data_IF_631716694864
#
_entry.id   IF_631716694864
#
_cell.length_a   1.000
_cell.length_b   1.000
_cell.length_c   1.000
_cell.angle_alpha   90.00
_cell.angle_beta   90.00
_cell.angle_gamma   90.00
#
_symmetry.space_group_name_H-M   'P 1'
#
loop_
_entity.id
_entity.type
_entity.pdbx_description
1 polymer ?
#
# COMPACT_ATOMS: atom_id res chain seq x y z
N UNK A 1 -0.78 24.26 -5.10
CA UNK A 1 -0.13 23.64 -5.91
C UNK A 1 1.06 25.13 -6.57
N UNK A 2 1.98 24.77 -7.01
CA UNK A 2 2.57 25.41 -6.93
C UNK A 2 2.80 26.70 -8.33
N UNK A 3 3.19 27.83 -8.53
CA UNK A 3 2.10 29.21 -8.84
C UNK A 3 2.41 29.34 -10.51
N UNK A 4 3.35 28.78 -11.08
CA UNK A 4 3.23 27.80 -12.70
C UNK A 4 1.80 26.79 -12.87
N UNK A 5 1.73 26.10 -12.10
CA UNK A 5 0.52 24.94 -12.55
C UNK A 5 -0.31 25.71 -12.03
N UNK A 6 -0.49 26.29 -11.39
CA UNK A 6 -2.09 27.14 -10.97
C UNK A 6 -2.15 28.09 -11.88
N UNK A 7 -1.38 28.86 -13.03
CA UNK A 7 -1.41 29.44 -13.76
C UNK A 7 -1.68 28.97 -15.01
N UNK A 8 -1.17 27.83 -15.10
CA UNK A 8 -1.39 26.93 -16.16
C UNK A 8 -2.99 26.43 -16.05
N UNK A 9 -3.57 25.83 -14.88
CA UNK A 9 -4.98 25.61 -14.92
C UNK A 9 -5.82 26.86 -14.99
N UNK A 10 -5.46 27.79 -14.51
CA UNK A 10 -6.27 29.08 -14.45
C UNK A 10 -6.63 30.07 -15.83
N UNK A 11 -5.49 29.50 -16.86
CA UNK A 11 -5.83 30.17 -18.07
C UNK A 11 -6.34 28.87 -19.25
N UNK A 12 -6.46 27.59 -18.89
CA UNK A 12 -6.57 26.21 -19.34
C UNK A 12 -8.34 26.76 -20.25
N UNK A 13 -9.11 27.37 -19.66
CA UNK A 13 -10.26 27.46 -20.46
C UNK A 13 -10.07 28.60 -21.62
N UNK A 14 -9.12 29.56 -21.65
CA UNK A 14 -8.94 30.43 -23.09
C UNK A 14 -7.48 29.78 -23.86
N UNK A 15 -7.26 28.80 -23.69
CA UNK A 15 -6.31 28.67 -24.20
C UNK A 15 -6.72 27.17 -25.95
N UNK A 16 -6.12 27.82 -27.19
CA UNK A 16 -6.41 27.04 -28.03
C UNK A 16 -5.94 25.58 -28.21
N UNK A 17 -6.64 24.60 -28.85
CA UNK A 17 -6.69 23.13 -28.88
C UNK A 17 -4.91 22.86 -28.77
N UNK A 18 -3.68 23.57 -29.48
CA UNK A 18 -2.51 23.04 -29.84
C UNK A 18 -1.67 23.37 -28.56
N UNK A 19 -2.14 24.68 -27.34
CA UNK A 19 -2.07 24.87 -26.32
C UNK A 19 -2.74 24.12 -24.77
N UNK A 20 -3.66 24.05 -25.30
CA UNK A 20 -4.41 22.57 -24.34
C UNK A 20 -3.39 21.00 -24.27
N UNK A 21 -3.00 21.07 -25.28
CA UNK A 21 -1.90 19.22 -25.43
C UNK A 21 -1.08 19.74 -24.20
N UNK A 22 -0.13 20.77 -24.69
CA UNK A 22 1.07 21.38 -23.77
C UNK A 22 0.53 21.57 -22.40
N UNK A 23 -0.57 22.23 -21.92
CA UNK A 23 -0.85 22.36 -20.66
C UNK A 23 -1.22 20.76 -20.09
N UNK A 24 -2.17 19.95 -20.49
CA UNK A 24 -2.43 18.50 -20.31
C UNK A 24 -1.08 17.84 -19.52
N UNK A 25 -0.15 18.08 -21.09
CA UNK A 25 1.11 17.20 -20.72
C UNK A 25 1.80 17.41 -19.30
N UNK A 26 1.94 19.40 -19.51
CA UNK A 26 2.52 19.93 -18.11
C UNK A 26 1.85 19.16 -16.79
N UNK A 27 0.33 19.49 -16.70
CA UNK A 27 -0.17 19.26 -15.16
C UNK A 27 -0.31 17.93 -15.05
N UNK A 28 -0.49 16.68 -16.12
CA UNK A 28 -0.18 15.32 -15.97
C UNK A 28 1.20 14.92 -15.35
N UNK A 29 1.96 15.36 -15.79
CA UNK A 29 3.41 15.65 -15.54
C UNK A 29 4.74 16.68 -14.75
N UNK A 30 4.20 17.06 -14.02
CA UNK A 30 4.67 18.27 -13.03
C UNK A 30 5.96 17.62 -12.24
N UNK A 31 6.37 16.37 -12.33
CA UNK A 31 7.65 15.96 -11.58
C UNK A 31 8.68 15.94 -12.68
N UNK A 32 8.41 16.01 -14.05
CA UNK A 32 9.18 15.50 -15.10
C UNK A 32 9.81 16.76 -15.99
N UNK A 33 8.37 17.26 -16.20
CA UNK A 33 8.31 19.07 -17.32
C UNK A 33 9.21 19.75 -16.89
N UNK A 34 10.06 19.82 -15.01
CA UNK A 34 11.19 20.79 -15.21
C UNK A 34 12.08 20.29 -15.75
N UNK A 35 12.40 19.41 -16.12
CA UNK A 35 13.86 18.77 -17.32
C UNK A 35 13.75 18.85 -18.36
N UNK A 36 12.66 19.31 -18.99
CA UNK A 36 12.52 18.85 -20.44
C UNK A 36 12.82 19.57 -21.26
N UNK A 37 13.65 19.94 -22.14
CA UNK A 37 13.77 20.65 -23.21
C UNK A 37 12.87 21.20 -24.01
N UNK A 38 12.97 22.37 -24.81
CA UNK A 38 11.67 23.03 -25.50
C UNK A 38 11.31 22.36 -26.57
N UNK A 39 12.51 21.17 -27.29
CA UNK A 39 11.91 20.47 -28.41
C UNK A 39 11.48 19.02 -27.64
N UNK A 40 11.71 18.45 -26.37
CA UNK A 40 11.35 16.82 -26.08
C UNK A 40 9.72 17.90 -25.49
N UNK A 41 9.54 18.34 -25.14
CA UNK A 41 7.79 19.02 -24.77
C UNK A 41 7.33 19.20 -25.82
N UNK A 42 7.65 19.93 -27.00
CA UNK A 42 7.04 20.07 -28.14
C UNK A 42 6.37 17.96 -28.97
N UNK A 43 7.81 17.38 -28.77
CA UNK A 43 7.59 15.96 -29.05
C UNK A 43 6.65 15.79 -28.34
N UNK A 44 6.47 15.80 -26.80
CA UNK A 44 5.48 14.69 -26.05
C UNK A 44 4.64 15.18 -25.99
N UNK A 45 4.40 17.14 -26.53
CA UNK A 45 3.25 17.01 -26.19
C UNK A 45 1.96 17.31 -27.27
N UNK A 46 3.19 16.31 -28.88
CA UNK A 46 2.48 16.60 -29.77
C UNK A 46 2.24 17.89 -30.78
N UNK A 47 3.44 18.76 -30.73
CA UNK A 47 3.01 20.13 -31.13
C UNK A 47 4.88 20.49 -31.74
N UNK A 48 4.48 21.91 -32.48
CA UNK A 48 5.66 22.32 -32.54
C UNK A 48 6.52 22.73 -31.63
N UNK A 49 7.93 23.49 -31.99
CA UNK A 49 8.69 23.90 -30.76
C UNK A 49 8.12 25.37 -30.79
N UNK A 50 8.13 26.01 -32.02
CA UNK A 50 7.17 27.64 -32.13
C UNK A 50 5.83 27.73 -31.69
N UNK A 51 4.85 26.07 -31.32
CA UNK A 51 3.81 26.38 -30.51
C UNK A 51 3.89 26.12 -29.13
N UNK A 52 5.14 25.56 -28.62
CA UNK A 52 5.32 25.39 -27.05
C UNK A 52 6.23 26.96 -26.58
N UNK A 53 7.12 28.07 -27.69
CA UNK A 53 7.17 28.98 -27.24
C UNK A 53 6.56 30.57 -27.34
N UNK A 54 5.67 30.06 -28.06
CA UNK A 54 3.97 31.01 -27.87
C UNK A 54 3.22 30.28 -26.57
N UNK A 55 3.38 29.05 -26.06
CA UNK A 55 2.41 28.88 -25.06
C UNK A 55 3.19 29.43 -23.83
N UNK A 56 4.41 29.54 -23.96
CA UNK A 56 5.19 30.15 -22.32
C UNK A 56 4.71 31.50 -22.59
N UNK A 57 5.03 32.21 -23.87
CA UNK A 57 4.59 33.54 -23.98
C UNK A 57 2.90 34.13 -23.58
N UNK A 58 2.18 33.19 -24.04
CA UNK A 58 0.94 33.48 -23.85
C UNK A 58 0.60 32.79 -21.66
N UNK A 59 1.13 32.20 -21.35
CA UNK A 59 1.31 32.20 -20.09
C UNK A 59 1.91 33.39 -19.06
N UNK A 60 2.68 34.39 -20.28
CA UNK A 60 3.07 35.32 -19.47
C UNK A 60 4.67 35.14 -18.79
N UNK A 61 5.39 34.42 -19.55
CA UNK A 61 6.91 34.32 -19.30
C UNK A 61 7.85 34.63 -20.64
N UNK A 62 8.65 35.86 -20.73
CA UNK A 62 9.82 36.05 -21.65
C UNK A 62 10.14 34.85 -22.73
N UNK A 63 10.25 33.90 -22.20
CA UNK A 63 10.79 32.76 -23.18
C UNK A 63 10.40 31.61 -22.01
N UNK A 64 11.08 30.11 -23.32
CA UNK A 64 11.04 28.85 -22.42
C UNK A 64 12.06 28.98 -20.83
N UNK A 65 13.38 29.33 -21.19
CA UNK A 65 14.09 29.28 -20.07
C UNK A 65 13.84 29.73 -18.77
N UNK A 66 13.01 30.93 -18.86
CA UNK A 66 12.30 31.53 -17.56
C UNK A 66 11.26 30.64 -17.15
N UNK A 67 10.43 29.90 -18.27
CA UNK A 67 8.95 29.19 -17.78
C UNK A 67 9.77 28.04 -16.84
N UNK A 68 10.86 27.04 -17.63
CA UNK A 68 11.57 26.05 -16.86
C UNK A 68 12.10 26.57 -15.60
N UNK A 69 12.15 27.63 -15.77
CA UNK A 69 12.94 28.33 -14.26
C UNK A 69 12.20 28.33 -12.98
N UNK A 70 10.81 28.91 -13.54
CA UNK A 70 9.90 28.46 -12.67
C UNK A 70 9.14 27.24 -12.72
N UNK A 71 9.14 26.46 -13.51
CA UNK A 71 8.96 24.68 -12.91
C UNK A 71 9.80 24.46 -12.46
N UNK A 72 11.32 24.70 -12.33
CA UNK A 72 12.11 23.79 -11.41
C UNK A 72 12.46 24.61 -10.25
N UNK A 73 11.81 26.02 -10.06
CA UNK A 73 11.52 26.47 -8.73
C UNK A 73 10.38 26.29 -7.61
N UNK A 74 8.91 25.74 -8.68
CA UNK A 74 8.09 25.30 -8.13
C UNK A 74 8.45 24.44 -7.57
N UNK A 75 8.94 23.17 -8.33
CA UNK A 75 9.69 21.84 -8.00
C UNK A 75 10.45 21.76 -6.61
N UNK A 76 11.30 22.70 -6.56
CA UNK A 76 12.09 23.41 -5.70
C UNK A 76 11.35 23.90 -4.55
N UNK A 77 9.91 24.51 -4.86
CA UNK A 77 9.29 24.50 -3.65
C UNK A 77 8.12 23.69 -2.81
N UNK A 78 7.86 22.77 -3.78
CA UNK A 78 7.23 21.33 -3.50
C UNK A 78 8.18 20.75 -2.40
N UNK A 79 9.43 20.98 -3.11
CA UNK A 79 10.80 20.04 -2.17
C UNK A 79 10.93 20.70 -1.03
N UNK A 80 10.84 22.23 -1.17
CA UNK A 80 10.96 23.16 0.06
C UNK A 80 10.32 22.93 1.47
N UNK A 81 9.19 22.64 1.08
CA UNK A 81 8.13 22.03 2.05
C UNK A 81 8.39 20.63 2.54
N UNK A 82 8.86 19.65 1.50
CA UNK A 82 9.46 18.21 2.69
C UNK A 82 10.57 18.16 3.10
N UNK A 83 11.40 19.30 2.87
CA UNK A 83 12.79 19.45 3.09
C UNK A 83 13.17 20.35 4.55
N UNK A 84 12.32 20.66 5.21
CA UNK A 84 12.34 21.54 6.44
C UNK A 84 12.34 19.72 6.94
N UNK A 85 12.42 18.72 6.85
CA UNK A 85 12.68 17.24 7.26
C UNK A 85 14.56 16.65 6.88
N UNK A 86 14.40 17.20 5.58
CA UNK A 86 15.96 16.57 4.76
C UNK A 86 17.02 17.69 4.87
N UNK A 87 17.57 18.61 5.67
CA UNK A 87 18.73 19.08 5.60
C UNK A 87 19.85 18.12 6.58
N UNK A 88 20.12 16.85 5.94
CA UNK A 88 21.36 16.17 6.47
C UNK A 88 21.59 15.23 4.90
N UNK A 89 22.79 15.54 4.24
CA UNK A 89 22.66 14.99 3.49
C UNK A 89 22.47 14.66 1.78
N UNK A 90 23.54 15.39 1.10
CA UNK A 90 23.85 15.12 -0.15
C UNK A 90 25.27 15.13 0.05
N UNK A 91 25.40 13.58 -0.68
CA UNK A 91 26.70 13.05 -1.34
C UNK A 91 26.83 11.48 -2.05
N UNK A 92 27.06 12.05 -3.36
CA UNK A 92 27.40 10.64 -3.78
C UNK A 92 26.72 9.56 -4.38
N UNK A 93 26.18 9.30 -5.93
CA UNK A 93 26.04 8.57 -6.88
C UNK A 93 26.89 7.62 -6.40
N UNK A 94 26.38 6.36 -5.78
CA UNK A 94 27.02 4.92 -5.77
C UNK A 94 25.96 3.84 -5.73
N UNK A 95 25.88 2.82 -6.32
CA UNK A 95 25.00 1.47 -6.95
C UNK A 95 23.97 1.24 -5.67
N UNK A 96 23.99 1.92 -4.83
CA UNK A 96 23.34 1.87 -3.68
C UNK A 96 21.65 2.69 -3.58
N UNK A 97 20.78 2.79 -4.16
CA UNK A 97 19.66 2.93 -3.56
C UNK A 97 19.61 3.31 -1.97
N UNK A 98 19.91 4.72 -1.75
CA UNK A 98 20.24 5.09 0.19
C UNK A 98 19.27 4.78 0.78
N UNK A 99 20.14 4.37 1.47
CA UNK A 99 18.95 3.15 2.79
C UNK A 99 17.80 4.14 2.83
N UNK A 100 17.56 5.41 2.89
CA UNK A 100 16.79 6.62 2.98
C UNK A 100 16.08 6.16 1.64
N UNK A 101 16.12 5.85 0.58
CA UNK A 101 15.33 5.65 -0.29
C UNK A 101 14.33 4.37 -0.25
N UNK A 102 14.63 3.15 0.82
CA UNK A 102 13.94 2.68 1.02
C UNK A 102 12.58 2.68 2.11
N UNK A 103 13.12 3.66 2.59
CA UNK A 103 12.29 3.77 3.72
C UNK A 103 11.38 4.84 3.17
N UNK A 104 11.61 5.89 2.34
CA UNK A 104 10.74 6.69 1.53
C UNK A 104 9.80 5.99 0.64
N UNK A 105 10.21 5.28 0.36
CA UNK A 105 9.14 3.77 -0.62
C UNK A 105 8.53 3.63 0.03
N UNK A 106 8.98 2.69 1.73
CA UNK A 106 7.73 2.31 2.45
C UNK A 106 7.36 3.00 2.84
N UNK A 107 7.29 4.43 2.93
CA UNK A 107 6.46 5.72 3.84
C UNK A 107 5.05 6.20 2.54
N UNK A 108 5.74 6.17 1.19
CA UNK A 108 4.65 5.57 0.25
C UNK A 108 4.11 4.67 -0.09
N UNK A 109 3.98 3.22 0.56
CA UNK A 109 3.55 2.48 0.33
C UNK A 109 2.34 2.40 1.31
N UNK A 110 2.91 2.97 2.64
CA UNK A 110 1.75 3.32 3.30
C UNK A 110 0.55 4.09 2.65
N UNK A 111 1.13 5.48 2.33
CA UNK A 111 0.47 6.72 2.12
C UNK A 111 -0.92 5.85 1.26
N UNK A 112 -0.48 5.48 -0.29
CA UNK A 112 -0.78 4.81 -1.14
C UNK A 112 -1.86 3.79 -0.58
N UNK A 113 -1.72 2.87 0.04
CA UNK A 113 -2.37 2.27 0.72
C UNK A 113 -3.75 2.65 1.64
N UNK A 114 -3.32 3.66 2.39
CA UNK A 114 -4.19 4.70 2.99
C UNK A 114 -5.16 5.08 2.23
N UNK A 115 -4.83 5.54 1.46
CA UNK A 115 -5.55 6.59 0.14
C UNK A 115 -6.62 5.62 -0.36
N UNK A 116 -6.58 4.46 -1.00
CA UNK A 116 -7.22 3.36 -1.48
C UNK A 116 -7.44 2.39 -0.28
N UNK A 117 -7.63 2.68 1.13
CA UNK A 117 -8.38 1.80 1.74
C UNK A 117 -10.09 1.53 2.11
N UNK A 118 -10.99 0.66 2.10
CA UNK A 118 -12.07 1.20 2.62
C UNK A 118 -12.11 0.29 3.81
N UNK A 119 -12.59 1.53 5.14
CA UNK A 119 -12.85 1.33 5.70
C UNK A 119 -14.33 0.46 6.42
N UNK A 120 -14.81 0.06 4.91
CA UNK A 120 -16.01 -0.14 5.61
C UNK A 120 -15.83 -2.05 5.43
N UNK A 121 -14.88 -2.13 4.53
CA UNK A 121 -14.34 -3.52 4.42
C UNK A 121 -13.88 -3.48 5.46
N UNK A 122 -12.78 -2.91 6.02
CA UNK A 122 -11.82 -3.35 7.28
C UNK A 122 -13.32 -3.78 8.89
N UNK A 123 -14.60 -2.82 9.03
CA UNK A 123 -15.05 -3.16 9.85
C UNK A 123 -15.90 -4.15 9.06
N UNK A 124 -16.23 -4.92 8.02
CA UNK A 124 -16.68 -5.76 8.03
C UNK A 124 -16.10 -7.59 7.98
N UNK A 125 -14.52 -7.11 8.04
CA UNK A 125 -13.46 -8.17 8.35
C UNK A 125 -13.36 -8.29 9.52
N UNK A 126 -13.50 -7.45 10.34
CA UNK A 126 -13.64 -7.10 12.33
C UNK A 126 -15.21 -8.13 12.50
N UNK A 127 -16.23 -7.45 11.60
CA UNK A 127 -17.31 -8.73 12.34
C UNK A 127 -17.47 -10.39 12.09
N UNK A 128 -16.76 -10.04 10.87
CA UNK A 128 -16.88 -11.99 9.81
C UNK A 128 -15.75 -12.99 11.36
N UNK A 129 -14.81 -11.75 12.05
CA UNK A 129 -14.07 -12.62 12.74
C UNK A 129 -14.51 -12.55 13.97
N UNK A 130 -14.98 -11.57 14.40
CA UNK A 130 -15.76 -11.95 15.68
C UNK A 130 -16.79 -12.62 16.10
N UNK A 131 -17.60 -13.32 15.07
CA UNK A 131 -18.54 -14.11 14.45
C UNK A 131 -17.86 -15.52 13.93
N UNK A 132 -16.26 -15.61 14.01
CA UNK A 132 -15.75 -16.81 13.93
C UNK A 132 -15.48 -17.59 14.89
N UNK A 133 -16.20 -19.38 14.61
CA UNK A 133 -15.87 -20.41 15.37
C UNK A 133 -14.37 -20.67 15.40
N UNK A 134 -13.59 -20.68 14.34
CA UNK A 134 -12.41 -20.88 14.21
C UNK A 134 -11.94 -19.93 13.50
N UNK A 135 -10.44 -19.54 13.17
CA UNK A 135 -9.51 -18.78 12.49
C UNK A 135 -8.82 -19.41 11.52
N UNK A 136 -8.58 -19.66 10.49
CA UNK A 136 -7.70 -19.94 10.12
C UNK A 136 -6.97 -19.30 9.02
N UNK A 137 -4.98 -19.26 9.22
CA UNK A 137 -4.63 -18.08 8.45
C UNK A 137 -3.93 -18.94 7.19
N UNK A 138 -3.61 -18.79 5.74
CA UNK A 138 -2.76 -19.47 5.02
C UNK A 138 -2.13 -18.99 4.55
N UNK A 139 -0.85 -18.43 4.37
CA UNK A 139 -0.27 -17.83 3.87
C UNK A 139 1.50 -18.50 3.50
N UNK A 140 2.23 -18.54 2.93
CA UNK A 140 3.35 -19.28 2.09
C UNK A 140 4.45 -18.22 1.51
N UNK A 141 5.87 -18.49 1.57
CA UNK A 141 7.18 -18.26 1.47
C UNK A 141 7.28 -17.10 1.90
N UNK A 142 7.42 -15.57 1.75
CA UNK A 142 7.70 -14.26 2.27
C UNK A 142 6.29 -14.05 3.09
N UNK A 143 5.26 -14.06 2.97
CA UNK A 143 3.82 -14.15 3.38
C UNK A 143 3.57 -14.46 4.46
N UNK A 144 4.59 -15.71 4.48
CA UNK A 144 4.08 -16.40 5.68
C UNK A 144 4.51 -15.37 7.16
N UNK A 145 5.82 -14.29 6.99
CA UNK A 145 5.80 -13.64 8.12
C UNK A 145 4.84 -12.79 8.67
N UNK A 146 3.80 -12.52 8.31
CA UNK A 146 2.44 -11.96 8.00
C UNK A 146 1.93 -12.59 8.78
N UNK A 147 1.43 -13.99 8.47
CA UNK A 147 1.00 -14.44 9.10
C UNK A 147 1.01 -14.91 10.81
N UNK A 148 2.53 -15.17 10.78
CA UNK A 148 3.21 -15.84 11.80
C UNK A 148 2.62 -14.33 12.94
N UNK A 149 2.79 -13.22 12.82
CA UNK A 149 2.61 -11.69 13.11
C UNK A 149 0.98 -11.79 13.81
N UNK A 150 -0.14 -11.83 12.45
CA UNK A 150 -1.14 -12.02 12.51
C UNK A 150 -1.77 -12.85 13.87
N UNK A 151 -1.25 -14.06 13.53
CA UNK A 151 -1.39 -14.92 14.32
C UNK A 151 -1.10 -14.95 15.69
N UNK A 152 -0.09 -14.46 16.44
CA UNK A 152 0.20 -14.11 17.91
C UNK A 152 -0.78 -13.31 18.56
N UNK A 153 -1.06 -11.97 17.63
CA UNK A 153 -1.83 -11.01 18.63
C UNK A 153 -3.61 -11.62 18.33
N UNK A 154 -4.08 -12.82 17.46
CA UNK A 154 -5.07 -13.10 16.79
C UNK A 154 -5.23 -14.10 18.42
N UNK A 155 -3.96 -14.53 19.01
CA UNK A 155 -4.28 -15.82 19.84
C UNK A 155 -4.59 -14.85 21.45
N UNK A 156 -4.49 -13.53 21.18
CA UNK A 156 -4.41 -12.38 22.73
C UNK A 156 -5.97 -12.55 22.69
N UNK A 157 -6.71 -12.87 20.97
CA UNK A 157 -8.21 -12.62 21.52
C UNK A 157 -8.68 -13.64 21.16
N UNK A 158 -8.52 -14.57 20.54
CA UNK A 158 -9.37 -15.62 20.10
C UNK A 158 -8.66 -17.38 20.94
N UNK A 159 -9.14 -18.17 20.74
CA UNK A 159 -8.95 -19.69 21.36
C UNK A 159 -8.44 -20.54 20.32
N UNK A 160 -9.16 -20.33 18.78
CA UNK A 160 -8.64 -21.44 17.72
C UNK A 160 -8.30 -20.54 16.48
N UNK A 161 -6.87 -20.03 16.64
CA UNK A 161 -6.53 -19.76 15.93
C UNK A 161 -5.42 -20.25 15.05
N UNK A 162 -4.84 -20.70 13.66
CA UNK A 162 -4.52 -22.12 13.19
C UNK A 162 -3.43 -21.52 11.65
N UNK A 163 -2.72 -21.49 11.59
CA UNK A 163 -1.93 -21.19 10.45
C UNK A 163 -1.85 -22.83 9.80
N UNK A 164 -2.57 -23.12 8.24
CA UNK A 164 -2.32 -24.38 7.82
C UNK A 164 -1.30 -23.88 6.75
N UNK A 165 -0.98 -25.02 7.21
CA UNK A 165 0.56 -25.54 6.57
C UNK A 165 0.73 -26.03 5.24
N UNK A 166 -0.05 -27.15 5.59
CA UNK A 166 -0.33 -28.02 4.15
C UNK A 166 -2.19 -28.67 4.37
N UNK A 167 -2.02 -28.81 2.82
CA UNK A 167 -3.94 -29.58 3.26
C UNK A 167 -3.82 -30.95 3.58
N UNK A 168 -2.94 -31.54 3.96
CA UNK A 168 -2.48 -32.82 4.68
C UNK A 168 -2.49 -32.79 6.20
N UNK A 169 -2.50 -31.51 7.05
CA UNK A 169 -2.72 -31.17 7.62
C UNK A 169 -3.55 -30.29 8.72
N UNK A 170 -4.54 -30.07 7.39
CA UNK A 170 -5.85 -29.39 8.22
C UNK A 170 -6.02 -30.24 9.07
N UNK A 171 -6.57 -30.11 10.39
CA UNK A 171 -7.62 -30.43 11.06
C UNK A 171 -8.80 -31.24 10.15
N UNK A 172 -8.99 -32.65 11.14
CA UNK A 172 -9.88 -33.43 10.42
C UNK A 172 -11.44 -32.61 10.93
N UNK A 173 -11.50 -31.78 11.57
CA UNK A 173 -12.53 -31.03 11.73
C UNK A 173 -12.95 -30.36 10.52
N UNK A 174 -12.31 -29.56 9.61
CA UNK A 174 -12.21 -28.90 8.60
C UNK A 174 -12.41 -29.71 7.36
N UNK A 175 -12.59 -30.72 7.08
CA UNK A 175 -13.16 -31.98 6.17
C UNK A 175 -14.39 -32.68 6.39
N UNK A 176 -15.06 -31.96 7.85
CA UNK A 176 -16.67 -32.01 7.96
C UNK A 176 -17.53 -30.73 7.57
N UNK A 177 -17.05 -29.77 8.08
CA UNK A 177 -17.89 -28.51 8.03
C UNK A 177 -17.32 -27.36 8.37
N UNK A 178 -17.37 -25.78 7.30
CA UNK A 178 -16.15 -25.00 7.66
C UNK A 178 -17.10 -23.58 7.57
N UNK A 179 -18.77 -23.77 7.66
CA UNK A 179 -19.89 -22.26 7.56
C UNK A 179 -19.59 -21.42 8.41
N UNK A 180 -19.02 -22.01 9.61
CA UNK A 180 -19.31 -21.14 11.02
C UNK A 180 -17.37 -20.57 10.83
N UNK A 181 -16.73 -21.24 10.33
CA UNK A 181 -14.98 -20.86 10.15
C UNK A 181 -14.69 -19.46 8.91
N UNK A 182 -13.54 -18.74 9.87
CA UNK A 182 -13.04 -17.81 8.34
C UNK A 182 -11.91 -18.12 8.39
N UNK A 183 -11.28 -17.89 7.08
CA UNK A 183 -10.12 -17.95 6.58
C UNK A 183 -9.56 -16.87 6.23
N UNK A 184 -8.25 -16.46 6.68
CA UNK A 184 -7.61 -15.13 5.67
C UNK A 184 -6.81 -15.94 5.28
N UNK A 185 -6.29 -15.61 3.50
CA UNK A 185 -5.71 -16.01 2.75
C UNK A 185 -4.58 -14.82 2.60
N UNK A 186 -3.12 -14.64 2.57
CA UNK A 186 -2.28 -14.07 2.73
C UNK A 186 -1.32 -14.16 1.42
N UNK A 187 -1.53 -13.34 0.22
CA UNK A 187 -0.84 -13.39 -0.60
C UNK A 187 -0.08 -12.07 -1.58
N UNK A 188 1.03 -11.86 -1.70
CA UNK A 188 1.08 -10.71 -2.55
C UNK A 188 1.68 -11.42 -3.94
N UNK A 189 2.67 -10.42 -4.82
CA UNK A 189 3.28 -10.13 -5.94
C UNK A 189 4.09 -11.76 -5.72
N UNK A 190 3.97 -12.47 -7.23
CA UNK A 190 4.70 -13.97 -7.45
C UNK A 190 3.76 -14.54 -6.53
N UNK A 191 2.04 -14.56 -6.74
CA UNK A 191 1.63 -15.41 -5.87
C UNK A 191 1.76 -16.39 -5.53
N UNK A 192 1.14 -17.39 -4.21
CA UNK A 192 1.69 -18.93 -4.24
C UNK A 192 0.51 -19.40 -4.85
N UNK A 193 0.77 -20.51 -5.63
CA UNK A 193 0.05 -21.37 -5.89
C UNK A 193 -0.77 -22.39 -4.77
N UNK A 194 -0.02 -22.75 -4.03
CA UNK A 194 -0.29 -23.35 -2.67
C UNK A 194 -1.07 -22.78 -1.82
N UNK A 195 -0.96 -21.24 -1.62
CA UNK A 195 -1.79 -20.44 -0.84
C UNK A 195 -3.24 -20.16 -1.24
N UNK A 196 -3.29 -20.02 -2.80
CA UNK A 196 -4.62 -20.14 -3.99
C UNK A 196 -5.29 -21.18 -3.58
N UNK A 197 -4.62 -22.30 -3.54
CA UNK A 197 -5.08 -24.10 -4.10
C UNK A 197 -6.22 -23.98 -2.46
N UNK A 198 -5.34 -24.12 -1.48
CA UNK A 198 -5.91 -24.25 -0.10
C UNK A 198 -7.04 -23.13 0.28
N UNK A 199 -6.59 -21.89 -0.04
CA UNK A 199 -7.81 -20.94 0.20
C UNK A 199 -8.95 -20.85 -0.74
N UNK A 200 -8.90 -21.30 -1.91
CA UNK A 200 -9.94 -21.56 -2.76
C UNK A 200 -10.84 -23.42 -2.28
N UNK A 201 -9.95 -24.08 -1.86
CA UNK A 201 -10.75 -25.29 -1.69
C UNK A 201 -11.43 -24.99 0.14
N UNK A 202 -11.05 -24.29 0.82
CA UNK A 202 -11.91 -23.97 2.10
C UNK A 202 -13.42 -23.18 1.64
N UNK A 203 -13.03 -22.07 0.94
CA UNK A 203 -14.25 -21.27 0.12
C UNK A 203 -15.27 -22.63 -0.12
N UNK A 204 -14.75 -23.09 -0.84
CA UNK A 204 -15.80 -24.63 -1.70
C UNK A 204 -16.31 -25.02 -0.68
N UNK A 205 -15.46 -25.18 0.37
CA UNK A 205 -16.37 -25.90 2.01
C UNK A 205 -17.60 -25.34 2.51
N UNK A 206 -17.70 -23.80 2.14
CA UNK A 206 -19.26 -22.85 2.87
C UNK A 206 -18.27 -21.84 3.97
N UNK A 207 -16.34 -22.24 3.78
CA UNK A 207 -15.74 -21.49 4.90
C UNK A 207 -15.99 -19.68 4.56
N UNK A 208 -16.31 -18.74 5.38
CA UNK A 208 -15.83 -17.30 5.04
C UNK A 208 -14.39 -17.15 4.42
N UNK A 209 -14.20 -16.23 4.11
CA UNK A 209 -12.41 -16.06 3.26
C UNK A 209 -12.89 -14.75 3.20
N UNK A 210 -11.38 -14.04 3.93
CA UNK A 210 -10.93 -13.16 3.79
C UNK A 210 -10.04 -12.86 3.01
N UNK A 211 -9.53 -11.84 2.08
CA UNK A 211 -8.27 -12.03 1.30
C UNK A 211 -7.43 -10.49 1.88
N UNK A 212 -6.04 -10.95 2.49
CA UNK A 212 -5.03 -9.54 2.10
C UNK A 212 -3.99 -9.73 0.95
N UNK A 213 -3.93 -8.70 0.30
CA UNK A 213 -3.42 -9.05 -1.19
C UNK A 213 -2.87 -7.33 -1.26
N UNK A 214 -2.16 -7.45 -2.49
CA UNK A 214 -1.28 -6.46 -3.28
C UNK A 214 -2.79 -5.65 -4.16
N UNK A 215 -3.70 -6.10 -5.00
CA UNK A 215 -4.67 -5.30 -5.45
C UNK A 215 -5.42 -6.45 -5.89
N UNK A 216 -6.81 -5.88 -6.19
CA UNK A 216 -8.32 -6.80 -7.10
C UNK A 216 -8.17 -7.64 -7.84
N UNK A 217 -6.45 -7.79 -8.64
CA UNK A 217 -6.29 -8.61 -9.90
C UNK A 217 -5.51 -9.91 -9.52
N UNK A 218 -5.59 -9.52 -8.18
CA UNK A 218 -5.03 -11.13 -7.01
C UNK A 218 -6.06 -12.55 -7.52
N UNK A 219 -4.98 -13.75 -7.60
CA UNK A 219 -5.97 -14.49 -7.96
C UNK A 219 -6.94 -15.36 -6.62
N UNK A 220 -6.70 -14.90 -5.14
CA UNK A 220 -7.52 -14.78 -4.19
C UNK A 220 -8.77 -14.16 -4.16
N UNK A 221 -8.99 -12.75 -5.15
CA UNK A 221 -10.22 -12.43 -4.97
C UNK A 221 -11.11 -12.95 -5.38
N UNK A 222 -11.21 -13.78 -6.48
CA UNK A 222 -12.48 -14.66 -7.01
C UNK A 222 -12.86 -15.47 -5.94
N UNK A 223 -12.45 -15.64 -4.94
CA UNK A 223 -12.49 -16.78 -3.95
C UNK A 223 -12.84 -16.10 -2.58
N UNK A 224 -12.57 -14.82 -2.29
CA UNK A 224 -12.52 -13.90 -1.21
C UNK A 224 -13.97 -13.31 -1.20
N UNK A 225 -14.78 -13.32 0.30
CA UNK A 225 -15.90 -12.64 0.60
C UNK A 225 -15.61 -11.14 0.59
N UNK A 226 -14.61 -11.28 1.42
CA UNK A 226 -13.46 -9.85 1.93
C UNK A 226 -12.10 -9.48 1.24
N UNK A 227 -11.92 -8.57 0.57
CA UNK A 227 -10.78 -8.32 0.28
C UNK A 227 -10.34 -7.30 0.85
N UNK A 228 -8.98 -7.12 1.73
CA UNK A 228 -8.22 -6.15 2.20
C UNK A 228 -6.93 -5.95 1.29
N UNK A 229 -6.87 -4.54 0.56
CA UNK A 229 -5.24 -4.35 -0.29
C UNK A 229 -4.60 -3.59 0.36
N UNK A 230 -3.06 -3.98 0.10
CA UNK A 230 -2.15 -3.64 0.57
C UNK A 230 -1.19 -3.08 -0.59
N UNK A 231 -0.13 -2.00 -0.59
CA UNK A 231 0.71 -1.83 -1.49
C UNK A 231 1.86 -2.76 -1.06
N UNK A 232 3.08 -3.91 -1.92
CA UNK A 232 3.37 -4.12 -1.27
C UNK A 232 5.07 -4.12 -2.16
N UNK A 233 5.07 -2.94 -2.54
CA UNK A 233 5.95 -2.59 -3.88
C UNK A 233 7.73 -2.51 -3.16
N UNK A 234 8.37 -3.20 -3.38
CA UNK A 234 9.92 -3.33 -2.97
C UNK A 234 10.70 -2.89 -3.73
N UNK A 235 11.99 -2.81 -2.61
CA UNK A 235 13.40 -2.61 -3.66
C UNK A 235 13.77 -4.06 -4.50
N UNK A 236 14.09 -3.62 -5.92
CA UNK A 236 14.74 -4.94 -6.37
C UNK A 236 13.68 -6.14 -6.40
N UNK A 237 14.37 -6.90 -5.56
CA UNK A 237 14.14 -8.41 -6.03
C UNK A 237 13.31 -9.03 -4.61
N UNK A 238 12.99 -7.88 -3.60
CA UNK A 238 12.76 -7.76 -2.16
C UNK A 238 11.44 -7.37 -2.02
N UNK A 239 10.05 -8.10 -1.70
CA UNK A 239 8.99 -6.85 -1.44
C UNK A 239 9.08 -6.25 -0.02
N UNK A 240 8.08 -5.03 0.31
CA UNK A 240 8.07 -4.83 1.18
C UNK A 240 6.87 -5.19 1.61
N UNK A 241 6.96 -5.68 3.05
CA UNK A 241 5.75 -6.02 3.47
C UNK A 241 4.82 -4.81 5.25
N UNK A 242 5.93 -3.72 4.96
CA UNK A 242 5.76 -2.39 5.71
C UNK A 242 3.83 -1.87 5.01
N UNK A 243 3.78 -1.62 4.73
CA UNK A 243 2.05 -1.27 4.40
C UNK A 243 1.76 -2.19 4.78
N UNK A 244 1.64 -3.87 4.10
CA UNK A 244 0.49 -4.88 4.54
C UNK A 244 0.73 -5.08 5.70
N UNK A 245 1.49 -5.01 6.54
CA UNK A 245 1.72 -5.36 8.27
C UNK A 245 1.29 -4.06 9.14
N UNK A 246 1.25 -2.70 8.13
CA UNK A 246 0.70 -1.64 8.68
C UNK A 246 -0.91 -2.15 8.71
N UNK A 247 -1.86 -2.52 7.57
CA UNK A 247 -3.32 -2.54 7.35
C UNK A 247 -3.52 -4.25 8.69
N UNK A 248 -2.35 -4.81 8.34
CA UNK A 248 -3.11 -6.34 9.79
C UNK A 248 -2.88 -5.32 10.63
N UNK A 249 -2.30 -4.73 11.95
CA UNK A 249 -1.74 -3.89 12.85
C UNK A 249 -3.03 -3.03 13.23
N UNK A 250 -4.04 -2.21 11.66
CA UNK A 250 -5.05 -1.71 11.83
C UNK A 250 -6.03 -2.70 12.19
N UNK A 251 -6.04 -3.84 11.56
CA UNK A 251 -6.97 -4.25 11.58
C UNK A 251 -7.32 -5.39 13.20
N UNK A 252 -5.87 -5.58 13.64
CA UNK A 252 -5.65 -6.14 14.87
C UNK A 252 -6.06 -5.08 15.87
N UNK A 253 -5.85 -3.82 15.99
CA UNK A 253 -6.23 -2.51 16.38
C UNK A 253 -7.49 -2.29 16.66
N UNK A 254 -8.47 -2.94 15.51
CA UNK A 254 -9.55 -2.63 15.40
C UNK A 254 -11.00 -3.92 16.01
N UNK A 255 -9.93 -5.10 16.10
CA UNK A 255 -10.58 -6.33 16.70
C UNK A 255 -10.32 -6.11 18.02
N UNK A 256 -9.21 -5.09 18.78
CA UNK A 256 -8.75 -5.37 19.87
C UNK A 256 -9.94 -4.15 20.93
N UNK A 257 -10.21 -3.32 20.44
CA UNK A 257 -10.99 -2.30 20.65
C UNK A 257 -12.82 -2.86 20.64
N UNK A 258 -13.21 -4.21 20.56
CA UNK A 258 -14.19 -5.07 20.70
C UNK A 258 -13.98 -6.07 21.30
N UNK A 259 -12.92 -6.41 21.55
CA UNK A 259 -12.52 -7.66 22.70
C UNK A 259 -11.46 -6.72 23.68
N UNK A 260 -12.00 -5.70 24.17
CA UNK A 260 -10.87 -4.82 25.72
C UNK A 260 -10.68 -5.98 26.91
N UNK A 261 -11.66 -6.43 27.12
CA UNK A 261 -11.85 -6.86 27.98
C UNK A 261 -10.66 -8.28 27.75
N UNK A 262 -11.07 -9.12 26.96
CA UNK A 262 -10.36 -10.55 26.75
C UNK A 262 -8.75 -10.19 26.43
N UNK A 263 -8.46 -9.40 25.80
CA UNK A 263 -7.26 -8.86 25.42
C UNK A 263 -6.24 -8.70 26.58
N UNK A 264 -6.37 -7.46 27.77
CA UNK A 264 -6.20 -6.79 28.97
C UNK A 264 -6.17 -8.25 29.67
N UNK A 265 -6.81 -9.55 29.82
CA UNK A 265 -6.57 -10.70 30.84
C UNK A 265 -5.53 -11.82 30.28
N UNK A 266 -5.78 -11.64 28.91
CA UNK A 266 -4.24 -12.48 28.01
C UNK A 266 -3.47 -12.32 28.17
N UNK A 267 -3.06 -10.63 27.95
CA UNK A 267 -2.09 -9.56 28.17
C UNK A 267 -1.25 -10.46 29.41
N UNK A 268 -2.22 -9.96 30.73
CA UNK A 268 -1.96 -10.23 31.98
C UNK A 268 -1.46 -11.91 32.44
N UNK A 269 -2.16 -12.87 31.82
CA UNK A 269 -1.67 -14.11 31.97
C UNK A 269 -0.28 -14.32 31.08
N UNK A 270 0.17 -13.81 30.34
CA UNK A 270 1.27 -13.92 29.76
C UNK A 270 2.13 -13.62 30.38
N UNK A 271 1.91 -11.88 31.06
CA UNK A 271 2.82 -11.30 31.67
C UNK A 271 3.11 -11.56 33.48
N UNK A 272 2.23 -12.98 33.87
CA UNK A 272 2.61 -13.43 34.83
C UNK A 272 3.21 -15.13 34.52
N UNK A 273 2.89 -15.50 33.26
CA UNK A 273 3.89 -16.46 33.16
C UNK A 273 5.05 -16.57 32.73
N UNK A 274 5.34 -15.12 32.11
CA UNK A 274 6.63 -14.77 31.61
C UNK A 274 7.89 -14.14 33.24
N UNK A 275 6.74 -13.47 34.01
CA UNK A 275 7.34 -13.51 35.26
C UNK A 275 7.91 -14.99 35.95
N UNK A 276 6.97 -15.46 35.82
CA UNK A 276 7.95 -17.17 36.52
C UNK A 276 8.55 -17.71 36.10
N UNK A 277 8.53 -17.69 34.51
CA UNK A 277 9.61 -18.35 34.16
C UNK A 277 11.05 -17.64 33.38
N UNK A 278 11.12 -16.27 34.38
CA UNK A 278 12.10 -15.56 34.18
C UNK A 278 12.93 -15.38 32.51
N UNK A 279 11.73 -14.92 31.46
CA UNK A 279 11.77 -15.14 30.29
C UNK A 279 12.24 -13.94 29.83
N UNK A 280 12.21 -12.47 30.46
CA UNK A 280 12.42 -11.49 30.13
C UNK A 280 13.02 -10.35 31.75
N UNK A 281 14.12 -9.62 31.31
CA UNK A 281 14.97 -9.15 32.36
C UNK A 281 13.75 -7.67 32.16
#
# INVERSE_FOLDING_TARGET
>A
MAEVYQRVAEKLPNMSKAQEKIAKYILSHPNSTPFLTVEKLAKLSGVSIATVTRFVIFLGYSGYPEFLKDTQQSMQQQVNNSERIKLGVEKNFSKDKSIYEIFEEDVNNIKTTVESLNVFEIKKCVNLLLNAKRIYIVAKRSSAALAVFLKYYLDLMFNNVIIVENIEQMPKQINKDCGEDVIIGISFDKYSRSTVEIFSHLKRKGATTIAITDNMLSPLVPYADVTLAAISKGSKSIESFVAPLSLINALIVSIECEKEDCFASNVQLLEEAMKKFDLFI
#
